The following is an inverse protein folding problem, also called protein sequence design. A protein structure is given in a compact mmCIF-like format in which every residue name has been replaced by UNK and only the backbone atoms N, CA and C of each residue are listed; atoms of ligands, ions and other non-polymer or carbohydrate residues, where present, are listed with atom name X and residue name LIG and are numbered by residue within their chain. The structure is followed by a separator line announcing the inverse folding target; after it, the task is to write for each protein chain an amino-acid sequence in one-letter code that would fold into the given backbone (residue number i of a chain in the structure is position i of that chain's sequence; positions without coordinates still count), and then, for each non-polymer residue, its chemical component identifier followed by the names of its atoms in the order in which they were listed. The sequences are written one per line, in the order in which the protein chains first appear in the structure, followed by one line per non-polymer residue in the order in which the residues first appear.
data_IF_142674705560
#
_entry.id   IF_142674705560
#
_cell.length_a   1.000
_cell.length_b   1.000
_cell.length_c   1.000
_cell.angle_alpha   90.00
_cell.angle_beta   90.00
_cell.angle_gamma   90.00
#
_symmetry.space_group_name_H-M   'P 1'
#
loop_
_entity.id
_entity.type
_entity.pdbx_description
1 polymer ?
#
# COMPACT_ATOMS: atom_id res chain seq x y z
N UNK A 1 -2.05 -19.11 7.51
CA UNK A 1 -2.18 -18.10 8.53
C UNK A 1 -3.86 -17.40 7.64
N UNK A 2 -4.44 -17.20 8.18
CA UNK A 2 -6.07 -16.64 7.90
C UNK A 2 -5.55 -14.77 8.45
N UNK A 3 -6.53 -14.05 7.55
CA UNK A 3 -6.50 -12.20 8.35
C UNK A 3 -7.96 -12.83 8.20
N UNK A 4 -8.52 -12.30 9.07
CA UNK A 4 -10.14 -11.58 9.23
C UNK A 4 -10.52 -9.89 10.10
N UNK A 5 -11.49 -9.65 8.67
CA UNK A 5 -12.03 -8.24 9.47
C UNK A 5 -13.58 -8.21 9.51
N UNK A 6 -14.07 -7.89 10.22
CA UNK A 6 -15.27 -7.82 10.28
C UNK A 6 -15.44 -6.14 10.36
N UNK A 7 -17.06 -6.05 9.26
CA UNK A 7 -17.16 -4.38 8.99
C UNK A 7 -18.41 -4.05 9.06
N UNK A 8 -18.59 -2.98 9.51
CA UNK A 8 -20.29 -1.96 9.16
C UNK A 8 -20.09 -0.98 8.72
N UNK A 9 -20.82 -1.03 7.54
CA UNK A 9 -21.29 0.12 6.80
C UNK A 9 -22.65 1.48 6.83
N UNK A 10 -22.30 2.72 7.26
CA UNK A 10 -23.61 3.03 6.85
C UNK A 10 -23.17 4.33 5.95
N UNK A 11 -23.85 4.20 5.04
CA UNK A 11 -23.68 5.19 3.62
C UNK A 11 -22.33 4.74 3.66
N UNK A 12 -21.15 5.58 2.74
CA UNK A 12 -20.44 5.94 2.40
C UNK A 12 -19.26 5.59 3.41
N UNK A 13 -19.75 5.41 5.01
CA UNK A 13 -18.67 5.21 6.13
C UNK A 13 -18.84 3.73 6.40
N UNK A 14 -17.10 3.12 6.32
CA UNK A 14 -16.86 1.75 7.28
C UNK A 14 -16.32 1.64 8.11
N UNK A 15 -16.49 1.17 9.24
CA UNK A 15 -15.75 0.98 10.09
C UNK A 15 -15.48 -0.80 10.46
N UNK A 16 -14.18 -1.14 10.22
CA UNK A 16 -13.83 -2.09 10.16
C UNK A 16 -13.05 -2.83 11.88
N UNK A 17 -12.97 -4.03 11.61
CA UNK A 17 -12.18 -3.88 13.01
C UNK A 17 -11.46 -5.67 13.13
N UNK A 18 -10.24 -5.46 13.24
CA UNK A 18 -9.33 -6.52 13.07
C UNK A 18 -8.29 -6.60 14.01
N UNK A 19 -8.47 -7.74 15.15
CA UNK A 19 -7.62 -7.92 16.33
C UNK A 19 -7.43 -6.96 17.43
N UNK A 20 -8.82 -6.33 17.70
CA UNK A 20 -9.08 -5.09 18.45
C UNK A 20 -8.98 -3.70 17.91
N UNK A 21 -8.19 -3.78 16.84
CA UNK A 21 -7.92 -2.39 15.57
C UNK A 21 -8.98 -1.96 14.85
N UNK A 22 -9.22 -0.79 15.10
CA UNK A 22 -10.48 -0.13 14.14
C UNK A 22 -10.08 0.53 12.67
N UNK A 23 -10.45 0.29 11.71
CA UNK A 23 -10.23 1.12 10.10
C UNK A 23 -11.19 1.28 10.25
N UNK A 24 -11.31 2.79 10.15
CA UNK A 24 -12.00 4.16 9.65
C UNK A 24 -12.03 3.97 7.78
N UNK A 25 -12.47 3.96 7.01
CA UNK A 25 -12.61 4.15 5.77
C UNK A 25 -14.00 4.97 5.26
N UNK A 26 -13.92 6.16 4.40
CA UNK A 26 -14.81 7.29 4.11
C UNK A 26 -14.84 7.39 2.81
N UNK A 27 -15.52 8.73 2.69
CA UNK A 27 -15.20 8.94 1.68
C UNK A 27 -15.25 10.44 1.83
N UNK A 28 -14.70 11.79 1.01
CA UNK A 28 -14.96 13.44 0.87
C UNK A 28 -16.46 13.62 0.60
N UNK A 29 -16.65 14.28 1.55
CA UNK A 29 -18.01 15.15 1.39
C UNK A 29 -18.30 15.38 0.17
N UNK A 30 -17.80 15.69 -0.76
CA UNK A 30 -17.90 16.21 -2.17
C UNK A 30 -17.90 14.66 -3.01
N UNK A 31 -18.30 13.46 -2.44
CA UNK A 31 -18.27 12.07 -2.78
C UNK A 31 -18.97 11.32 -2.16
N UNK A 32 -20.07 12.22 -1.18
CA UNK A 32 -20.95 11.83 -0.50
C UNK A 32 -20.82 10.82 0.73
N UNK A 33 -19.75 11.60 1.23
CA UNK A 33 -19.11 10.90 2.97
C UNK A 33 -18.95 12.16 3.79
N UNK A 34 -18.43 11.60 4.64
CA UNK A 34 -18.72 12.53 5.93
C UNK A 34 -16.86 12.80 6.39
N UNK A 35 -16.09 12.29 5.59
CA UNK A 35 -14.80 12.51 5.89
C UNK A 35 -13.62 11.92 6.74
N UNK A 36 -14.37 11.23 7.61
CA UNK A 36 -14.05 10.56 8.62
C UNK A 36 -13.24 9.52 8.74
N UNK A 37 -12.77 9.25 7.68
CA UNK A 37 -11.21 8.18 7.05
C UNK A 37 -10.53 8.55 5.49
N UNK A 38 -9.63 7.61 5.43
CA UNK A 38 -9.34 7.77 4.26
C UNK A 38 -10.35 6.84 3.03
N UNK A 39 -10.31 7.34 1.83
CA UNK A 39 -11.33 6.62 0.94
C UNK A 39 -10.31 5.62 0.87
N UNK A 40 -11.28 4.34 0.28
CA UNK A 40 -10.73 2.71 0.27
C UNK A 40 -9.64 2.84 -0.75
N UNK A 41 -9.38 3.48 -1.79
CA UNK A 41 -8.16 3.56 -2.41
C UNK A 41 -7.13 4.05 -1.83
N UNK A 42 -7.03 4.80 -1.43
CA UNK A 42 -5.82 5.79 -0.70
C UNK A 42 -5.76 4.78 0.91
N UNK A 43 -6.36 3.87 1.11
CA UNK A 43 -6.59 2.81 2.44
C UNK A 43 -5.63 1.84 1.66
N UNK A 44 -5.62 0.68 0.21
CA UNK A 44 -5.44 0.14 -0.23
C UNK A 44 -3.50 0.25 -0.47
N UNK A 45 -3.41 2.42 -0.98
CA UNK A 45 -1.96 2.25 -1.20
C UNK A 45 -1.61 2.64 0.53
N UNK A 46 -1.90 2.74 1.76
CA UNK A 46 -1.46 2.57 2.96
C UNK A 46 -1.18 1.33 3.39
N UNK A 47 -2.13 0.46 2.82
CA UNK A 47 -1.85 -1.06 3.20
C UNK A 47 -0.52 -1.63 2.68
N UNK A 48 0.30 -0.89 1.45
CA UNK A 48 1.08 -1.39 0.83
C UNK A 48 1.80 -0.58 1.14
N UNK A 49 2.46 0.55 1.74
CA UNK A 49 3.07 0.98 2.35
C UNK A 49 3.74 -0.21 4.02
N UNK A 50 2.37 -0.10 4.20
CA UNK A 50 2.75 -0.94 5.97
C UNK A 50 3.14 -2.58 5.88
N UNK A 51 2.74 -2.99 4.76
CA UNK A 51 3.38 -4.32 4.34
C UNK A 51 4.86 -3.91 3.49
N UNK A 52 5.33 -3.67 2.99
CA UNK A 52 6.50 -3.00 2.47
C UNK A 52 7.13 -2.60 3.68
N UNK A 53 6.92 -1.77 4.79
CA UNK A 53 7.81 -1.73 6.07
C UNK A 53 7.73 -3.35 6.61
N UNK A 54 6.67 -3.66 6.83
CA UNK A 54 6.51 -5.05 7.62
C UNK A 54 7.95 -6.06 7.09
N UNK A 55 7.99 -6.65 5.88
CA UNK A 55 8.62 -7.25 5.14
C UNK A 55 10.01 -6.51 4.93
N UNK A 56 10.43 -5.24 5.25
CA UNK A 56 11.53 -4.77 5.45
C UNK A 56 11.88 -4.85 6.68
N UNK A 57 11.54 -4.91 7.32
CA UNK A 57 11.72 -4.81 9.08
C UNK A 57 12.59 -6.34 9.19
N UNK A 58 11.61 -7.63 8.55
CA UNK A 58 11.93 -8.93 8.47
C UNK A 58 12.98 -9.21 7.97
N UNK A 59 13.31 -8.79 6.38
CA UNK A 59 14.52 -8.60 5.36
C UNK A 59 15.71 -8.06 6.09
N UNK A 60 15.49 -7.08 6.76
CA UNK A 60 16.37 -6.18 7.40
C UNK A 60 17.59 -7.15 8.67
N UNK A 61 16.47 -8.01 9.19
CA UNK A 61 17.14 -8.78 10.26
C UNK A 61 18.19 -10.00 9.90
N UNK A 62 17.31 -11.05 8.51
CA UNK A 62 17.76 -11.53 7.23
C UNK A 62 19.46 -10.79 6.87
N UNK A 63 19.33 -10.06 6.46
CA UNK A 63 20.45 -9.76 5.92
C UNK A 63 21.69 -8.87 6.63
N UNK A 64 21.10 -8.62 8.29
CA UNK A 64 21.77 -7.35 8.91
C UNK A 64 22.03 -6.45 8.26
N UNK A 65 20.96 -5.81 7.99
CA UNK A 65 20.87 -4.48 7.62
C UNK A 65 20.44 -3.53 8.36
N UNK A 66 21.21 -2.16 8.55
CA UNK A 66 20.29 -1.37 9.68
C UNK A 66 19.43 -0.16 9.23
N UNK A 67 17.78 -1.24 9.30
CA UNK A 67 17.28 0.11 8.71
C UNK A 67 16.79 0.52 10.57
N UNK A 68 16.86 1.85 10.27
CA UNK A 68 16.42 2.70 11.10
C UNK A 68 14.94 3.38 10.78
N UNK A 69 14.28 3.80 9.96
CA UNK A 69 13.25 3.71 9.42
C UNK A 69 12.57 4.34 7.50
N UNK A 70 11.94 3.91 7.41
CA UNK A 70 11.44 4.29 5.54
C UNK A 70 10.08 5.11 5.77
N UNK A 71 10.38 6.19 5.03
CA UNK A 71 9.35 7.51 4.52
C UNK A 71 9.06 7.08 2.68
N UNK A 72 7.47 6.31 2.97
CA UNK A 72 6.87 6.02 1.49
C UNK A 72 6.19 7.41 1.16
N UNK A 73 6.07 7.48 -0.31
CA UNK A 73 5.22 8.20 -1.00
C UNK A 73 5.18 7.32 -2.21
N UNK A 74 3.42 7.12 -1.93
CA UNK A 74 2.82 5.92 -3.50
C UNK A 74 1.70 6.96 -3.75
N UNK A 75 1.64 6.41 -4.92
CA UNK A 75 0.94 6.76 -5.81
C UNK A 75 0.35 5.82 -6.87
N UNK A 76 -1.32 6.05 -6.95
CA UNK A 76 -1.53 4.84 -8.36
C UNK A 76 -2.69 5.61 -9.14
N UNK A 77 -2.91 5.30 -10.40
CA UNK A 77 -3.61 5.58 -11.63
C UNK A 77 -4.83 5.04 -11.81
N UNK A 78 -5.72 5.51 -11.88
CA UNK A 78 -7.17 4.28 -12.46
C UNK A 78 -7.65 5.34 -12.85
N UNK A 79 -8.10 5.22 -13.87
CA UNK A 79 -9.24 5.50 -14.80
C UNK A 79 -10.75 5.39 -14.09
N UNK A 80 -11.43 6.37 -13.74
CA UNK A 80 -12.53 6.76 -12.93
C UNK A 80 -13.83 6.36 -13.68
N UNK A 81 -13.70 6.43 -14.97
CA UNK A 81 -14.75 6.14 -15.75
C UNK A 81 -14.91 4.04 -15.64
N UNK A 82 -13.87 3.00 -15.49
CA UNK A 82 -14.30 2.29 -15.50
C UNK A 82 -15.02 1.49 -14.15
N UNK A 83 -15.07 2.75 -13.26
CA UNK A 83 -15.55 2.38 -11.60
C UNK A 83 -17.19 2.81 -11.40
N UNK A 84 -17.80 3.75 -12.46
CA UNK A 84 -18.41 4.10 -12.87
C UNK A 84 -19.24 3.39 -14.33
N UNK A 85 -18.66 1.98 -14.42
CA UNK A 85 -19.46 1.60 -15.32
C UNK A 85 -19.33 1.80 -17.15
N UNK A 86 -18.22 2.64 -17.59
CA UNK A 86 -17.74 2.61 -18.79
C UNK A 86 -17.42 0.96 -19.12
N UNK A 87 -17.82 0.74 -20.63
CA UNK A 87 -17.73 -0.53 -20.99
C UNK A 87 -16.34 -0.10 -21.46
N UNK A 88 -15.45 -1.71 -21.77
CA UNK A 88 -14.22 -1.29 -21.70
C UNK A 88 -12.90 -1.21 -21.24
N UNK A 89 -13.10 -0.29 -20.04
CA UNK A 89 -12.44 0.24 -19.15
C UNK A 89 -12.67 -0.60 -17.64
N UNK A 90 -10.98 -0.77 -17.95
CA UNK A 90 -10.76 -1.27 -16.23
C UNK A 90 -10.77 -0.40 -14.88
N UNK A 91 -11.58 -1.31 -14.09
CA UNK A 91 -11.95 -0.24 -13.03
C UNK A 91 -11.03 -0.19 -11.72
N UNK A 92 -9.82 -1.12 -11.75
CA UNK A 92 -8.89 -1.11 -10.85
C UNK A 92 -7.88 -0.79 -11.45
N UNK A 93 -6.83 -0.10 -10.15
CA UNK A 93 -5.44 0.44 -11.08
C UNK A 93 -4.59 -0.10 -11.65
N UNK A 94 -4.29 0.69 -13.03
CA UNK A 94 -3.79 0.58 -14.17
C UNK A 94 -1.63 0.60 -13.56
N UNK A 95 -1.32 1.28 -12.80
CA UNK A 95 -0.19 1.84 -12.33
C UNK A 95 -0.06 2.15 -10.89
N UNK A 96 0.55 2.01 -9.97
CA UNK A 96 1.31 2.17 -9.33
C UNK A 96 2.79 2.53 -8.73
N UNK A 97 3.20 3.91 -7.82
CA UNK A 97 4.61 4.32 -7.88
C UNK A 97 4.82 3.97 -6.72
N UNK A 98 5.89 3.66 -6.32
CA UNK A 98 6.32 3.46 -4.59
C UNK A 98 7.68 4.55 -4.46
N UNK A 99 7.75 5.50 -3.76
CA UNK A 99 9.05 5.89 -3.51
C UNK A 99 9.27 5.94 -2.11
N UNK A 100 10.02 5.21 -1.69
CA UNK A 100 10.73 5.00 -0.36
C UNK A 100 12.26 5.23 -0.53
N UNK A 101 12.22 6.47 0.96
CA UNK A 101 13.59 7.04 1.27
C UNK A 101 13.76 6.51 2.45
N UNK A 102 14.98 5.58 2.58
CA UNK A 102 15.55 4.73 3.61
C UNK A 102 16.56 4.95 4.82
N UNK A 103 15.67 5.61 5.85
CA UNK A 103 17.31 5.82 7.03
C UNK A 103 18.12 4.66 7.29
N UNK A 104 19.38 5.27 6.98
CA UNK A 104 20.09 3.89 7.21
C UNK A 104 21.31 4.54 7.33
N UNK A 105 22.73 3.39 7.66
CA UNK A 105 23.91 3.72 7.44
C UNK A 105 24.45 2.91 6.39
N UNK A 106 23.52 2.09 6.03
CA UNK A 106 24.08 1.43 4.63
C UNK A 106 24.65 2.11 3.38
N UNK A 107 25.09 1.14 2.33
CA UNK A 107 25.27 2.18 1.11
C UNK A 107 23.70 2.08 0.38
N UNK A 108 24.09 2.34 -0.66
CA UNK A 108 22.75 3.04 -1.74
C UNK A 108 22.50 1.05 -2.25
N UNK A 109 23.68 0.44 -2.84
CA UNK A 109 23.97 -0.57 -3.17
C UNK A 109 22.71 -1.76 -2.00
N UNK A 110 23.22 -1.98 -0.69
CA UNK A 110 22.35 -2.09 0.48
C UNK A 110 20.98 -1.76 -0.03
N UNK A 111 20.81 -0.52 0.37
CA UNK A 111 19.27 0.11 -0.08
C UNK A 111 19.05 -0.92 -1.68
N UNK A 112 19.26 -1.00 -2.53
CA UNK A 112 18.61 -1.64 -3.48
C UNK A 112 18.92 -3.03 -3.04
N UNK A 113 19.59 -4.02 -2.39
CA UNK A 113 19.27 -5.37 -2.35
C UNK A 113 18.17 -5.55 -1.45
N UNK A 114 18.10 -4.55 -0.14
CA UNK A 114 17.14 -4.38 0.20
C UNK A 114 15.49 -4.37 -0.42
N UNK A 115 15.27 -3.63 -1.07
CA UNK A 115 14.40 -3.49 -1.94
C UNK A 115 13.95 -4.63 -2.56
N UNK A 116 14.95 -5.48 -3.29
CA UNK A 116 14.69 -6.31 -4.70
C UNK A 116 14.38 -7.83 -3.99
N UNK A 117 14.84 -7.64 -2.43
CA UNK A 117 13.75 -8.62 -1.37
C UNK A 117 12.39 -8.42 -1.40
N UNK A 118 12.04 -7.32 -0.54
CA UNK A 118 10.85 -7.17 0.09
C UNK A 118 10.06 -6.98 -1.12
N UNK A 119 10.32 -6.16 -2.60
CA UNK A 119 9.14 -6.48 -3.30
C UNK A 119 9.09 -7.85 -3.78
N UNK A 120 10.16 -8.68 -3.80
CA UNK A 120 9.88 -10.02 -4.13
C UNK A 120 8.78 -10.92 -3.17
N UNK A 121 8.49 -10.38 -1.95
CA UNK A 121 8.09 -11.25 -0.69
C UNK A 121 6.80 -10.56 -0.36
N UNK A 122 6.30 -9.13 -0.23
CA UNK A 122 5.44 -8.94 -0.03
C UNK A 122 4.37 -8.88 -0.76
N UNK A 123 3.49 -9.66 0.60
CA UNK A 123 2.09 -10.10 0.04
C UNK A 123 1.43 -8.87 -0.52
N UNK A 124 1.18 -7.41 -0.29
CA UNK A 124 0.20 -6.56 -1.19
C UNK A 124 0.81 -6.05 -2.58
N UNK A 125 2.40 -6.30 -2.27
CA UNK A 125 3.31 -5.90 -3.65
C UNK A 125 2.59 -6.66 -4.95
N UNK A 126 2.64 -8.13 -4.30
CA UNK A 126 2.80 -9.34 -5.33
C UNK A 126 1.66 -9.68 -5.38
N UNK A 127 0.74 -9.41 -4.94
CA UNK A 127 -1.22 -9.63 -5.40
C UNK A 127 -1.35 -8.20 -6.31
N UNK A 128 -1.17 -7.05 -6.14
CA UNK A 128 -1.34 -5.94 -7.31
C UNK A 128 -0.43 -6.20 -8.80
N UNK A 129 0.94 -6.42 -8.13
CA UNK A 129 1.47 -7.49 -9.72
C UNK A 129 0.78 -8.39 -10.48
N UNK A 130 0.26 -9.39 -9.40
CA UNK A 130 -0.33 -10.49 -10.13
C UNK A 130 -1.62 -10.09 -10.90
N UNK A 131 -2.26 -9.10 -10.47
CA UNK A 131 -3.36 -8.00 -10.83
C UNK A 131 -2.93 -7.50 -12.30
N UNK A 132 -1.93 -7.62 -12.52
CA UNK A 132 -1.93 -6.99 -13.79
C UNK A 132 -1.61 -5.57 -13.46
N UNK A 133 -1.07 -5.31 -12.11
CA UNK A 133 -0.93 -3.45 -12.19
C UNK A 133 0.47 -3.06 -12.43
N UNK A 134 0.80 -2.16 -13.21
CA UNK A 134 2.18 -2.10 -13.46
C UNK A 134 2.70 -0.85 -12.23
N UNK A 135 3.52 -2.08 -11.51
CA UNK A 135 4.42 -1.89 -10.23
C UNK A 135 5.70 -0.96 -10.93
N UNK A 136 6.08 0.27 -10.15
CA UNK A 136 7.19 1.39 -10.08
C UNK A 136 7.71 1.11 -9.23
N UNK A 137 8.77 0.98 -8.06
CA UNK A 137 9.99 1.54 -6.84
C UNK A 137 10.52 1.51 -7.01
N UNK A 138 10.91 2.67 -6.38
CA UNK A 138 12.07 3.37 -6.49
C UNK A 138 12.86 3.37 -4.44
N UNK A 139 13.62 2.86 -4.12
CA UNK A 139 13.81 2.79 -2.66
C UNK A 139 15.47 3.77 -2.92
N UNK A 140 15.55 5.07 -2.20
CA UNK A 140 16.98 5.47 -1.95
C UNK A 140 17.27 5.58 -0.55
N UNK A 141 18.47 5.96 -0.69
CA UNK A 141 18.94 6.31 1.13
C UNK A 141 18.65 7.57 1.44
N UNK A 142 17.92 7.72 2.38
CA UNK A 142 17.63 9.17 2.92
C UNK A 142 18.58 10.08 3.44
#
# INVERSE_FOLDING_TARGET
MIEKITAVSKGMNTEGLSHGHKIVIDEPANMGGTDEGANPLATLLASLAGCENAIANFVAKEIDFDLQGIEFAINGELDPKGMMGAEGVRPYFQKINVDAKVKTSESEERVQELQRIVDSRCPVYTTLEAADVEMTANWTKA
#
